data_IF_103152125994
#
_entry.id   IF_103152125994
#
_cell.length_a   1.000
_cell.length_b   1.000
_cell.length_c   1.000
_cell.angle_alpha   90.00
_cell.angle_beta   90.00
_cell.angle_gamma   90.00
#
_symmetry.space_group_name_H-M   'P 1'
#
loop_
_entity.id
_entity.type
_entity.pdbx_description
1 polymer ?
#
# COMPACT_ATOMS: atom_id res chain seq x y z
N UNK A 1 21.51 0.88 -10.25
CA UNK A 1 21.68 0.15 -8.85
C UNK A 1 21.06 -0.12 -8.31
N UNK A 2 21.57 -2.10 -7.85
CA UNK A 2 20.34 -2.73 -7.01
C UNK A 2 20.07 -2.19 -5.82
N UNK A 3 18.99 -2.06 -5.03
CA UNK A 3 18.83 -1.38 -3.89
C UNK A 3 18.89 -2.49 -2.86
N UNK A 4 19.98 -1.90 -1.84
CA UNK A 4 20.50 -3.00 -0.37
C UNK A 4 19.09 -3.30 0.09
N UNK A 5 18.85 -4.28 0.45
CA UNK A 5 17.69 -4.36 1.51
C UNK A 5 18.12 -5.60 2.49
N UNK A 6 17.21 -5.01 3.90
CA UNK A 6 17.54 -5.89 5.01
C UNK A 6 16.27 -6.23 5.19
N UNK A 7 15.76 -7.50 5.45
CA UNK A 7 14.66 -7.28 5.56
C UNK A 7 13.90 -8.68 7.24
N UNK A 8 12.93 -8.31 8.16
CA UNK A 8 12.91 -8.33 9.39
C UNK A 8 11.47 -8.94 9.37
N UNK A 9 11.07 -10.54 9.37
CA UNK A 9 10.06 -11.55 9.26
C UNK A 9 9.81 -12.22 10.51
N UNK A 10 8.83 -12.76 10.36
CA UNK A 10 8.65 -13.88 10.66
C UNK A 10 7.38 -15.22 10.37
N UNK A 11 8.11 -14.96 8.98
CA UNK A 11 8.32 -16.42 7.91
C UNK A 11 7.15 -17.11 8.32
N UNK A 12 5.84 -16.51 8.08
CA UNK A 12 4.57 -16.91 7.55
C UNK A 12 4.75 -17.81 6.11
N UNK A 13 3.51 -18.02 5.58
CA UNK A 13 3.15 -18.62 4.30
C UNK A 13 3.34 -16.89 3.04
N UNK A 14 3.18 -16.38 3.86
CA UNK A 14 2.75 -14.66 2.97
C UNK A 14 4.37 -14.17 3.15
N UNK A 15 4.92 -14.16 4.09
CA UNK A 15 6.23 -13.57 4.36
C UNK A 15 7.49 -14.47 3.59
N UNK A 16 6.90 -15.79 3.25
CA UNK A 16 7.80 -16.69 2.27
C UNK A 16 7.33 -15.92 0.75
N UNK A 17 6.59 -15.44 0.24
CA UNK A 17 6.43 -15.34 -0.42
C UNK A 17 6.76 -13.47 -1.38
N UNK A 18 6.52 -12.62 -0.09
CA UNK A 18 7.36 -11.56 0.19
C UNK A 18 9.44 -11.62 0.17
N UNK A 19 9.48 -12.54 0.27
CA UNK A 19 10.83 -13.00 0.32
C UNK A 19 11.79 -13.37 -0.94
N UNK A 20 10.34 -14.52 -1.67
CA UNK A 20 10.52 -14.84 -3.01
C UNK A 20 10.74 -13.67 -3.57
N UNK A 21 9.80 -13.03 -3.67
CA UNK A 21 10.21 -11.30 -5.02
C UNK A 21 11.00 -10.93 -4.88
N UNK A 22 11.36 -10.29 -3.53
CA UNK A 22 13.03 -10.21 -3.05
C UNK A 22 13.70 -10.71 -3.80
N UNK A 23 14.06 -12.65 -3.45
CA UNK A 23 15.16 -13.21 -3.91
C UNK A 23 15.20 -12.88 -4.91
N UNK A 24 14.27 -12.77 -6.01
CA UNK A 24 14.24 -13.20 -7.26
C UNK A 24 14.37 -12.06 -8.30
N UNK A 25 13.90 -10.88 -7.36
CA UNK A 25 13.93 -9.76 -8.20
C UNK A 25 15.64 -8.84 -8.62
N UNK A 26 15.75 -8.81 -9.69
CA UNK A 26 17.33 -7.98 -10.13
C UNK A 26 17.38 -6.71 -9.61
N UNK A 27 16.11 -5.94 -8.83
CA UNK A 27 16.37 -5.10 -8.94
C UNK A 27 16.66 -4.69 -7.37
N UNK A 28 16.62 -5.37 -6.47
CA UNK A 28 16.99 -5.45 -4.86
C UNK A 28 17.96 -6.50 -4.86
N UNK A 29 18.71 -6.30 -3.57
CA UNK A 29 20.17 -6.73 -3.66
C UNK A 29 20.01 -7.20 -2.03
N UNK A 30 19.33 -8.49 -1.51
CA UNK A 30 19.21 -8.69 -0.09
C UNK A 30 20.41 -9.41 0.24
N UNK A 31 20.37 -8.26 1.36
CA UNK A 31 21.95 -8.42 2.24
C UNK A 31 21.94 -9.39 3.20
N UNK A 32 20.85 -9.47 3.71
CA UNK A 32 20.52 -9.97 5.19
C UNK A 32 19.04 -10.36 5.08
N UNK A 33 18.90 -11.19 6.24
CA UNK A 33 17.50 -11.65 6.75
C UNK A 33 17.56 -11.58 8.06
N UNK A 34 16.81 -10.90 8.82
CA UNK A 34 16.18 -11.05 10.02
C UNK A 34 15.28 -11.46 10.67
N UNK A 35 14.84 -12.67 11.45
CA UNK A 35 13.62 -13.07 11.99
C UNK A 35 13.70 -12.72 13.29
N UNK A 36 12.04 -12.78 13.61
CA UNK A 36 11.34 -12.42 14.95
C UNK A 36 10.21 -13.43 15.29
N UNK A 37 10.12 -13.14 16.11
CA UNK A 37 9.12 -14.17 16.59
C UNK A 37 7.46 -13.04 16.13
N UNK A 38 6.60 -14.01 15.53
CA UNK A 38 5.36 -13.91 15.18
C UNK A 38 4.40 -14.84 15.06
N UNK A 39 4.39 -15.30 13.74
CA UNK A 39 3.42 -16.72 13.39
C UNK A 39 3.65 -17.66 14.16
N UNK A 40 5.13 -17.76 14.16
CA UNK A 40 6.16 -19.49 15.05
C UNK A 40 7.19 -18.54 15.78
N UNK A 41 7.24 -19.35 16.62
CA UNK A 41 8.82 -19.59 17.55
C UNK A 41 9.73 -19.06 16.24
N UNK A 42 10.92 -17.95 16.55
CA UNK A 42 11.71 -17.16 15.62
C UNK A 42 12.62 -18.53 15.45
N UNK A 43 13.53 -19.61 16.18
CA UNK A 43 14.16 -20.78 15.57
C UNK A 43 13.24 -21.62 14.30
N UNK A 44 11.92 -21.56 14.66
CA UNK A 44 11.25 -22.34 13.35
C UNK A 44 10.78 -21.09 12.17
N UNK A 45 10.86 -19.85 12.19
CA UNK A 45 10.65 -19.17 11.77
C UNK A 45 12.04 -19.13 10.69
N UNK A 46 13.65 -19.27 11.36
CA UNK A 46 14.71 -19.43 10.90
C UNK A 46 14.78 -20.20 9.88
N UNK A 47 14.55 -21.54 10.34
CA UNK A 47 13.89 -22.93 9.65
C UNK A 47 13.15 -22.91 8.41
N UNK A 48 12.32 -21.79 8.31
CA UNK A 48 11.52 -21.51 7.10
C UNK A 48 11.99 -20.62 6.07
N UNK A 49 12.73 -19.52 7.16
CA UNK A 49 13.80 -18.87 6.01
C UNK A 49 14.70 -19.58 4.98
N UNK A 50 15.31 -20.67 5.35
CA UNK A 50 16.46 -21.22 5.12
C UNK A 50 15.79 -21.89 4.06
N UNK A 51 14.39 -22.52 4.57
CA UNK A 51 13.85 -23.17 3.13
C UNK A 51 13.33 -22.48 1.39
N UNK A 52 13.02 -21.81 2.19
CA UNK A 52 13.07 -20.27 1.13
C UNK A 52 14.10 -19.69 0.20
N UNK A 53 14.85 -19.54 0.80
CA UNK A 53 16.68 -19.89 0.56
C UNK A 53 17.13 -20.98 -0.24
N UNK A 54 16.62 -22.05 0.18
CA UNK A 54 17.33 -23.07 -0.88
C UNK A 54 16.01 -23.46 -2.15
N UNK A 55 15.48 -22.97 -1.73
CA UNK A 55 14.51 -23.02 -3.49
C UNK A 55 14.87 -21.92 -4.16
N UNK A 56 15.40 -20.75 -3.67
CA UNK A 56 15.74 -19.54 -4.19
C UNK A 56 17.09 -19.66 -5.12
N UNK A 57 17.45 -21.15 -4.71
CA UNK A 57 19.05 -21.17 -4.92
C UNK A 57 20.16 -19.94 -4.46
N UNK A 58 19.37 -19.17 -3.05
CA UNK A 58 20.14 -18.09 -1.87
C UNK A 58 20.80 -18.39 -1.27
N UNK A 59 20.85 -19.53 -0.87
CA UNK A 59 21.73 -19.70 0.56
C UNK A 59 23.02 -19.05 1.02
N UNK A 60 23.81 -18.24 0.01
CA UNK A 60 24.38 -16.81 0.26
C UNK A 60 23.73 -16.00 1.79
N UNK A 61 22.47 -15.37 1.42
CA UNK A 61 22.24 -14.50 2.00
C UNK A 61 22.35 -15.40 3.67
N UNK A 62 22.65 -14.66 4.42
CA UNK A 62 22.87 -14.71 5.89
C UNK A 62 21.98 -14.05 6.80
N UNK A 63 21.15 -15.54 7.62
CA UNK A 63 20.20 -15.13 8.31
C UNK A 63 20.62 -15.41 10.00
N UNK A 64 19.83 -14.30 10.30
CA UNK A 64 19.93 -13.81 12.10
C UNK A 64 19.01 -14.03 12.85
N UNK A 65 19.04 -14.63 13.97
CA UNK A 65 17.60 -15.19 15.08
C UNK A 65 17.76 -13.92 15.88
N UNK A 66 16.44 -13.34 15.79
CA UNK A 66 15.96 -12.07 16.83
C UNK A 66 15.01 -12.90 17.91
N UNK A 67 14.31 -12.08 18.88
CA UNK A 67 13.76 -11.41 20.07
C UNK A 67 12.51 -13.00 19.63
N UNK A 68 12.39 -14.01 20.87
CA UNK A 68 11.43 -14.55 20.73
C UNK A 68 10.10 -14.17 22.01
N UNK A 69 10.53 -13.29 22.25
CA UNK A 69 8.93 -12.53 23.09
C UNK A 69 8.87 -11.02 22.44
N UNK A 70 8.16 -10.75 22.75
CA UNK A 70 7.64 -9.13 22.76
C UNK A 70 8.73 -8.66 23.74
N UNK A 71 8.53 -6.88 23.52
CA UNK A 71 9.50 -6.15 24.37
C UNK A 71 8.71 -6.47 25.86
N UNK A 72 7.91 -6.27 26.45
CA UNK A 72 7.19 -6.43 27.56
C UNK A 72 6.84 -7.90 27.77
N UNK A 73 7.18 -8.87 27.13
CA UNK A 73 7.22 -10.01 27.81
C UNK A 73 6.02 -10.79 27.83
N UNK A 74 4.65 -9.68 27.58
CA UNK A 74 3.37 -10.82 27.24
C UNK A 74 2.90 -11.50 26.64
N UNK A 75 2.62 -12.73 27.50
CA UNK A 75 2.38 -13.88 27.67
C UNK A 75 1.04 -13.92 25.77
N UNK A 76 1.27 -14.00 24.93
CA UNK A 76 0.00 -14.23 23.74
C UNK A 76 -0.35 -15.94 24.00
N UNK A 77 -1.31 -16.12 23.78
CA UNK A 77 -1.85 -17.95 23.82
C UNK A 77 -1.28 -18.01 22.59
N UNK A 78 -0.59 -19.42 22.07
CA UNK A 78 -0.19 -19.60 21.02
C UNK A 78 -1.59 -20.29 20.45
N UNK A 79 -1.86 -19.85 19.21
CA UNK A 79 -3.20 -20.40 18.77
C UNK A 79 -3.06 -22.00 18.73
N UNK A 80 -4.23 -22.66 19.24
CA UNK A 80 -4.16 -24.03 19.06
C UNK A 80 -4.82 -24.52 17.65
N UNK A 81 -4.96 -23.49 16.73
CA UNK A 81 -5.30 -23.80 15.68
C UNK A 81 -4.31 -22.73 14.74
N UNK A 82 -2.87 -22.58 14.34
CA UNK A 82 -2.06 -21.61 13.84
C UNK A 82 -2.19 -21.58 12.24
N UNK A 83 -3.01 -20.33 11.81
CA UNK A 83 -3.35 -19.98 10.74
C UNK A 83 -2.20 -20.37 9.04
N UNK A 84 -1.32 -21.10 9.75
CA UNK A 84 -0.08 -21.07 8.40
C UNK A 84 0.45 -22.52 9.13
N UNK A 85 -0.14 -23.25 9.79
CA UNK A 85 0.36 -24.58 10.27
C UNK A 85 1.09 -24.01 11.46
N UNK A 86 1.80 -25.21 12.02
CA UNK A 86 2.34 -25.55 13.43
C UNK A 86 3.69 -25.01 13.07
N UNK A 87 4.38 -25.80 11.78
CA UNK A 87 5.38 -24.90 11.35
C UNK A 87 5.53 -23.44 10.86
N UNK A 88 4.27 -23.03 10.85
CA UNK A 88 4.67 -21.91 9.82
C UNK A 88 4.54 -21.50 7.79
N UNK A 89 4.62 -22.85 7.63
CA UNK A 89 5.11 -23.08 6.51
C UNK A 89 3.89 -24.09 5.76
N UNK A 90 2.57 -24.27 6.53
CA UNK A 90 1.69 -25.22 5.94
C UNK A 90 1.92 -26.85 6.80
N UNK A 91 2.61 -26.66 7.16
CA UNK A 91 3.19 -28.38 8.14
C UNK A 91 3.37 -29.20 6.84
N UNK A 92 4.02 -28.75 6.09
CA UNK A 92 4.65 -29.39 4.81
C UNK A 92 6.27 -29.55 4.24
N UNK A 93 6.65 -30.91 5.09
CA UNK A 93 8.28 -30.72 5.70
C UNK A 93 9.05 -30.83 4.49
N UNK A 94 10.17 -30.41 4.18
CA UNK A 94 11.57 -30.78 2.90
C UNK A 94 11.57 -32.60 3.36
N UNK A 95 11.60 -32.68 1.96
CA UNK A 95 12.55 -34.09 2.15
C UNK A 95 13.72 -34.92 2.97
N UNK A 96 14.37 -33.39 2.48
CA UNK A 96 16.08 -33.29 3.07
C UNK A 96 16.24 -32.17 3.90
N UNK A 97 16.79 -32.37 4.99
CA UNK A 97 16.98 -31.48 6.52
C UNK A 97 17.57 -30.38 5.90
N UNK A 98 17.38 -29.32 6.67
CA UNK A 98 18.29 -28.15 6.85
C UNK A 98 19.01 -27.81 7.33
N UNK A 99 20.37 -27.47 6.84
CA UNK A 99 21.34 -27.27 7.08
C UNK A 99 21.51 -25.85 8.28
N UNK A 100 20.98 -26.16 9.02
CA UNK A 100 20.80 -25.14 10.81
C UNK A 100 21.96 -24.37 10.75
N UNK A 101 23.42 -24.97 10.54
CA UNK A 101 24.86 -23.99 10.67
C UNK A 101 24.51 -22.75 9.31
N UNK A 102 23.92 -22.64 8.71
CA UNK A 102 24.12 -21.68 8.18
C UNK A 102 23.23 -20.23 8.68
N UNK A 103 22.87 -20.79 9.94
CA UNK A 103 22.26 -19.42 10.47
C UNK A 103 23.60 -18.75 11.44
N UNK A 104 23.92 -17.46 11.37
CA UNK A 104 24.50 -16.61 11.90
C UNK A 104 24.38 -16.48 13.52
N UNK A 105 25.46 -16.95 14.58
CA UNK A 105 25.56 -16.42 15.67
C UNK A 105 24.93 -15.22 16.39
N UNK A 106 25.39 -13.83 15.50
CA UNK A 106 24.59 -12.80 15.93
C UNK A 106 23.53 -12.66 15.59
N UNK A 107 23.21 -11.92 16.61
CA UNK A 107 21.80 -11.71 17.21
C UNK A 107 21.22 -10.68 16.24
N UNK A 108 19.88 -10.77 15.84
CA UNK A 108 18.75 -9.92 14.56
C UNK A 108 19.20 -8.66 15.28
N UNK A 109 19.02 -8.02 16.24
CA UNK A 109 19.19 -6.31 16.71
C UNK A 109 20.89 -6.32 16.60
N UNK A 110 21.52 -6.92 17.13
CA UNK A 110 22.35 -6.31 16.55
C UNK A 110 23.37 -6.48 15.46
N UNK A 111 22.59 -7.13 14.20
CA UNK A 111 23.20 -7.21 12.97
C UNK A 111 22.27 -6.06 12.08
N UNK A 112 21.09 -6.27 12.52
CA UNK A 112 20.02 -4.43 12.24
C UNK A 112 21.35 -3.20 12.73
N UNK A 113 22.07 -3.27 13.58
CA UNK A 113 22.70 -1.92 14.22
C UNK A 113 24.02 -1.81 12.95
N UNK A 114 24.74 -3.03 13.05
CA UNK A 114 25.73 -3.26 12.37
C UNK A 114 25.94 -3.37 10.67
N UNK A 115 24.52 -3.90 10.10
CA UNK A 115 24.59 -3.17 8.59
C UNK A 115 23.92 -2.23 8.47
N UNK A 116 23.15 -1.39 9.00
CA UNK A 116 22.57 -0.17 9.10
C UNK A 116 23.69 0.73 9.20
N UNK A 117 25.24 0.68 9.82
CA UNK A 117 26.02 1.60 9.94
C UNK A 117 26.98 0.80 8.81
N UNK A 118 26.95 -0.19 8.33
CA UNK A 118 27.52 -0.62 7.23
C UNK A 118 27.21 -0.34 6.14
N UNK A 119 25.86 -0.11 5.93
CA UNK A 119 25.27 0.98 4.06
C UNK A 119 24.67 1.76 4.51
N UNK A 120 24.93 2.73 5.52
CA UNK A 120 24.45 3.92 6.04
C UNK A 120 23.91 4.87 5.00
N UNK A 121 23.08 5.45 4.71
CA UNK A 121 21.97 6.21 3.91
C UNK A 121 21.73 5.16 2.60
N UNK A 122 22.21 3.82 2.14
CA UNK A 122 22.17 3.16 1.21
C UNK A 122 20.77 1.94 1.42
N UNK A 123 20.66 1.51 3.01
CA UNK A 123 19.81 0.52 3.35
C UNK A 123 18.87 0.37 3.20
N UNK A 124 17.48 -0.24 3.25
CA UNK A 124 15.94 0.04 3.19
C UNK A 124 15.93 -1.08 4.00
N UNK A 125 15.26 -0.99 4.90
CA UNK A 125 15.07 -2.10 6.03
C UNK A 125 13.78 -2.41 5.91
N UNK A 126 12.91 -3.36 5.71
CA UNK A 126 11.87 -4.21 5.15
C UNK A 126 11.40 -5.13 6.35
N UNK A 127 10.15 -4.56 7.15
CA UNK A 127 9.72 -5.47 8.12
C UNK A 127 8.33 -5.69 8.01
N UNK A 128 8.17 -7.21 7.67
CA UNK A 128 6.94 -7.77 7.25
C UNK A 128 6.77 -8.93 8.90
N UNK A 129 7.37 -8.98 9.97
CA UNK A 129 7.26 -9.54 10.89
C UNK A 129 7.02 -7.91 12.46
N UNK A 130 6.39 -8.50 13.43
CA UNK A 130 6.59 -7.85 14.50
C UNK A 130 7.76 -7.23 14.77
N UNK A 131 7.80 -5.79 14.85
CA UNK A 131 9.01 -4.82 15.25
C UNK A 131 9.93 -5.31 16.36
N UNK A 132 10.14 -6.13 16.96
CA UNK A 132 10.66 -6.33 18.48
C UNK A 132 12.11 -6.39 17.59
N UNK A 133 12.79 -6.87 16.86
CA UNK A 133 13.95 -6.77 16.46
C UNK A 133 14.57 -5.32 16.03
N UNK A 134 13.63 -4.79 15.70
CA UNK A 134 13.97 -3.44 15.38
C UNK A 134 14.01 -2.07 16.73
N UNK A 135 13.08 -2.15 17.57
CA UNK A 135 12.82 -1.53 18.79
C UNK A 135 14.38 -1.78 19.63
N UNK A 136 14.39 -3.34 19.49
CA UNK A 136 15.55 -3.63 20.26
C UNK A 136 17.19 -2.96 19.62
N UNK A 137 17.16 -3.03 18.69
CA UNK A 137 18.37 -2.03 17.93
C UNK A 137 18.63 -0.67 17.99
N UNK A 138 16.97 -0.31 17.71
CA UNK A 138 16.97 1.10 18.63
C UNK A 138 16.89 1.73 19.61
N UNK A 139 16.82 0.49 20.50
CA UNK A 139 17.39 0.68 21.75
C UNK A 139 18.78 1.05 21.83
N UNK A 140 19.90 0.01 21.31
CA UNK A 140 20.53 -0.20 21.22
C UNK A 140 21.68 0.63 20.80
N UNK A 141 20.85 1.39 19.25
CA UNK A 141 21.28 2.58 18.87
C UNK A 141 20.58 3.56 18.38
N UNK A 142 19.68 4.70 19.48
CA UNK A 142 18.73 5.49 18.89
C UNK A 142 19.28 6.20 17.91
N UNK A 143 20.46 6.35 17.34
CA UNK A 143 20.76 6.94 15.90
C UNK A 143 20.20 5.98 14.78
N UNK A 144 20.40 4.88 14.74
CA UNK A 144 19.87 4.08 13.65
C UNK A 144 18.89 4.20 12.56
N UNK A 145 17.93 4.83 13.20
CA UNK A 145 17.28 5.43 12.00
C UNK A 145 17.82 5.91 10.75
N UNK A 146 18.79 7.15 11.55
CA UNK A 146 19.22 8.16 10.55
C UNK A 146 20.48 7.45 9.22
N UNK A 147 20.87 6.00 9.55
CA UNK A 147 21.41 4.96 8.80
C UNK A 147 20.60 4.24 7.82
N UNK A 148 19.71 4.55 7.81
CA UNK A 148 18.58 3.94 7.00
C UNK A 148 18.31 4.71 5.73
N UNK A 149 18.37 4.54 4.55
CA UNK A 149 17.81 4.84 3.17
C UNK A 149 16.31 5.27 3.21
N UNK A 150 15.59 4.31 4.01
CA UNK A 150 13.86 3.91 3.87
C UNK A 150 13.90 2.71 4.46
N UNK A 151 13.04 2.62 5.76
CA UNK A 151 11.82 1.38 6.72
C UNK A 151 10.45 1.54 6.17
N UNK A 152 10.20 0.41 5.83
CA UNK A 152 9.08 0.13 5.17
C UNK A 152 7.76 -0.25 6.02
N UNK A 153 6.76 -0.02 6.13
CA UNK A 153 6.13 -0.58 7.17
C UNK A 153 4.33 0.28 6.85
N UNK A 154 3.53 -0.97 6.47
CA UNK A 154 2.01 -0.45 6.38
C UNK A 154 1.66 -0.09 7.40
N UNK A 155 1.27 1.18 7.75
CA UNK A 155 0.53 1.76 9.07
C UNK A 155 -0.83 1.67 9.39
N UNK A 156 -1.75 1.54 8.01
CA UNK A 156 -3.33 2.22 8.71
C UNK A 156 -4.22 2.00 7.36
N UNK A 157 -5.32 1.78 7.36
CA UNK A 157 -6.43 2.13 6.59
C UNK A 157 -7.58 3.01 6.33
N UNK A 158 -7.63 4.01 6.10
CA UNK A 158 -8.74 5.12 6.35
C UNK A 158 -9.82 4.67 5.40
N UNK A 159 -11.00 4.99 5.82
CA UNK A 159 -12.58 4.42 4.39
C UNK A 159 -13.36 6.17 3.85
N UNK A 160 -13.77 5.91 3.82
CA UNK A 160 -14.33 7.23 3.02
C UNK A 160 -15.54 7.29 1.89
N UNK A 161 -16.37 8.01 1.94
CA UNK A 161 -17.87 7.68 0.90
C UNK A 161 -16.89 7.89 -0.62
N UNK A 162 -17.05 6.55 -1.62
CA UNK A 162 -17.27 6.84 -2.70
C UNK A 162 -18.33 6.44 -3.39
N UNK A 163 -17.92 5.09 -4.24
CA UNK A 163 -18.91 4.34 -4.65
C UNK A 163 -19.92 3.32 -3.79
N UNK A 164 -19.33 3.31 -2.75
CA UNK A 164 -20.89 2.81 -1.87
C UNK A 164 -20.31 3.47 -0.15
N UNK A 165 -21.48 3.53 0.57
CA UNK A 165 -21.28 3.57 2.13
C UNK A 165 -19.77 3.11 2.69
N UNK A 166 -19.41 4.35 3.98
CA UNK A 166 -17.97 3.93 4.09
C UNK A 166 -18.03 2.56 5.37
N UNK A 167 -19.49 2.30 5.61
CA UNK A 167 -19.70 0.60 6.29
C UNK A 167 -19.59 -0.31 5.42
N UNK A 168 -19.72 -0.08 4.21
CA UNK A 168 -20.07 -1.30 3.16
C UNK A 168 -18.47 -1.33 2.69
N UNK A 169 -17.93 -0.31 2.32
CA UNK A 169 -16.16 -0.37 1.83
C UNK A 169 -15.34 -0.46 3.12
N UNK A 170 -16.12 -0.78 4.45
CA UNK A 170 -14.88 -1.27 5.93
C UNK A 170 -14.99 -2.83 5.24
N UNK A 171 -16.07 -3.24 4.92
CA UNK A 171 -16.30 -4.58 4.90
C UNK A 171 -15.24 -4.94 3.71
N UNK A 172 -15.36 -4.58 2.92
CA UNK A 172 -14.42 -4.78 1.83
C UNK A 172 -13.00 -4.60 2.25
N UNK A 173 -12.58 -3.87 2.76
CA UNK A 173 -11.70 -3.39 3.41
C UNK A 173 -10.81 -5.29 3.82
N UNK A 174 -11.91 -5.44 5.09
CA UNK A 174 -11.85 -6.49 5.82
C UNK A 174 -11.81 -7.79 5.03
N UNK A 175 -12.62 -7.88 3.88
CA UNK A 175 -12.15 -8.76 2.78
C UNK A 175 -10.84 -8.85 2.32
N UNK A 176 -10.56 -7.72 2.08
CA UNK A 176 -9.43 -7.72 1.02
C UNK A 176 -8.27 -8.17 2.41
N UNK A 177 -8.05 -7.65 3.24
CA UNK A 177 -7.26 -7.98 3.97
C UNK A 177 -7.10 -9.37 4.51
N UNK A 178 -8.37 -9.76 4.88
CA UNK A 178 -8.32 -11.29 4.88
C UNK A 178 -7.53 -12.05 3.87
N UNK A 179 -8.06 -11.65 2.77
CA UNK A 179 -7.46 -12.27 1.51
C UNK A 179 -6.15 -12.12 1.84
N UNK A 180 -5.43 -11.08 1.81
CA UNK A 180 -3.88 -10.86 2.02
C UNK A 180 -3.50 -11.06 3.25
N UNK A 181 -3.90 -12.07 4.21
CA UNK A 181 -3.58 -12.17 5.51
C UNK A 181 -3.11 -10.90 6.90
N UNK A 182 -3.61 -9.89 6.52
CA UNK A 182 -3.26 -8.75 7.12
C UNK A 182 -4.52 -7.70 7.58
N UNK A 183 -5.31 -8.63 8.29
CA UNK A 183 -6.16 -8.19 9.44
C UNK A 183 -5.69 -7.55 10.88
N UNK A 184 -3.91 -7.55 11.00
CA UNK A 184 -3.48 -6.75 11.97
C UNK A 184 -3.95 -4.93 11.76
N UNK A 185 -4.01 -4.70 10.17
CA UNK A 185 -3.74 -3.18 9.54
C UNK A 185 -5.09 -2.86 10.18
N UNK A 186 -4.64 -1.65 10.77
CA UNK A 186 -6.11 -0.86 11.57
C UNK A 186 -6.87 0.10 10.63
N UNK A 187 -8.24 -0.07 10.69
CA UNK A 187 -9.20 0.56 10.00
C UNK A 187 -10.08 1.61 10.31
N UNK A 188 -10.05 2.64 10.17
CA UNK A 188 -10.76 4.29 10.73
C UNK A 188 -11.61 4.51 9.54
N UNK A 189 -12.97 4.37 10.65
CA UNK A 189 -14.32 5.38 9.49
C UNK A 189 -14.16 6.46 9.13
N UNK A 190 -14.38 6.79 8.22
CA UNK A 190 -14.40 8.53 7.41
C UNK A 190 -16.16 8.84 7.07
N UNK A 191 -15.81 9.90 6.79
CA UNK A 191 -17.29 11.04 5.82
C UNK A 191 -18.01 10.08 4.82
N UNK A 192 -19.00 10.02 5.60
CA UNK A 192 -20.00 9.45 4.74
C UNK A 192 -20.97 10.08 3.53
N UNK A 193 -20.48 11.61 3.58
CA UNK A 193 -20.92 12.87 2.59
C UNK A 193 -19.61 13.20 2.16
N UNK A 194 -19.98 14.23 1.34
CA UNK A 194 -18.99 15.48 0.76
C UNK A 194 -18.84 16.69 1.76
N UNK A 195 -17.76 17.20 1.97
CA UNK A 195 -18.01 18.47 2.72
C UNK A 195 -19.31 19.70 2.47
N UNK A 196 -19.88 19.46 1.85
CA UNK A 196 -21.28 20.69 1.46
C UNK A 196 -22.45 19.81 1.30
N UNK A 197 -22.66 18.50 1.52
CA UNK A 197 -23.68 16.90 1.75
C UNK A 197 -24.20 17.77 0.47
N UNK A 198 -23.55 18.13 -0.49
CA UNK A 198 -24.71 17.97 -1.73
C UNK A 198 -25.41 17.30 -2.61
N UNK A 199 -26.51 17.31 -2.30
CA UNK A 199 -26.97 16.08 -3.13
C UNK A 199 -26.84 15.30 -4.51
N UNK A 200 -26.44 14.44 -5.07
CA UNK A 200 -26.20 14.23 -5.84
C UNK A 200 -26.76 13.01 -6.38
N UNK A 201 -27.04 12.70 -8.03
CA UNK A 201 -27.93 11.39 -8.44
C UNK A 201 -27.03 10.34 -8.11
N UNK A 202 -28.11 9.60 -7.14
CA UNK A 202 -27.09 7.94 -7.56
C UNK A 202 -26.99 7.64 -8.63
N UNK A 203 -26.12 6.91 -9.06
CA UNK A 203 -26.24 5.83 -10.58
C UNK A 203 -26.30 4.83 -10.13
N UNK A 204 -27.40 4.73 -11.02
CA UNK A 204 -28.44 3.15 -10.65
C UNK A 204 -28.25 2.31 -11.55
N UNK A 205 -27.00 2.69 -12.32
CA UNK A 205 -26.33 1.13 -12.94
C UNK A 205 -24.70 1.35 -12.03
N UNK A 206 -24.27 0.82 -10.51
CA UNK A 206 -23.29 1.37 -10.16
C UNK A 206 -21.38 0.75 -10.87
N UNK A 207 -20.95 1.15 -11.36
CA UNK A 207 -19.46 1.16 -12.29
C UNK A 207 -18.97 -0.79 -11.71
N UNK A 208 -18.87 -0.33 -10.09
CA UNK A 208 -18.13 -1.25 -9.42
C UNK A 208 -19.17 -2.61 -8.42
N UNK A 209 -20.62 -2.52 -9.15
CA UNK A 209 -21.65 -2.91 -8.43
C UNK A 209 -21.94 -2.63 -6.86
N UNK A 210 -23.61 -2.88 -6.28
CA UNK A 210 -23.70 -2.25 -5.34
C UNK A 210 -23.11 -2.59 -4.56
N UNK A 211 -22.50 -3.17 -4.26
CA UNK A 211 -21.24 -3.54 -2.87
C UNK A 211 -19.52 -2.95 -2.91
N UNK A 212 -20.07 -1.84 -4.20
CA UNK A 212 -18.49 -1.69 -4.72
C UNK A 212 -17.00 -2.61 -4.65
N UNK A 213 -17.68 -4.10 -4.67
CA UNK A 213 -16.40 -5.15 -5.22
C UNK A 213 -17.08 -6.60 -5.82
N UNK A 214 -18.00 -5.84 -6.76
CA UNK A 214 -18.29 -7.04 -8.10
C UNK A 214 -19.78 -7.86 -7.31
N UNK A 215 -20.21 -7.50 -6.71
CA UNK A 215 -21.25 -7.76 -5.99
C UNK A 215 -21.06 -9.42 -5.77
N UNK A 216 -19.80 -9.81 -5.63
CA UNK A 216 -19.39 -11.37 -5.38
C UNK A 216 -19.68 -11.47 -4.23
N UNK A 217 -20.29 -12.65 -3.59
CA UNK A 217 -20.62 -13.33 -2.42
C UNK A 217 -19.65 -13.50 -1.69
N UNK A 218 -19.19 -12.95 -0.09
CA UNK A 218 -18.06 -13.33 0.28
C UNK A 218 -18.42 -15.05 0.78
N UNK A 219 -17.69 -15.97 1.13
CA UNK A 219 -17.44 -17.36 1.75
C UNK A 219 -17.92 -17.41 3.10
N UNK A 220 -17.20 -16.42 3.75
CA UNK A 220 -17.44 -15.86 4.96
C UNK A 220 -18.06 -14.49 5.60
N UNK A 221 -18.41 -14.49 6.91
CA UNK A 221 -18.88 -12.82 7.60
C UNK A 221 -17.74 -12.52 8.13
N UNK A 222 -17.31 -11.13 8.07
CA UNK A 222 -15.88 -10.41 8.61
C UNK A 222 -16.13 -10.05 9.41
N UNK A 223 -14.96 -10.21 10.79
CA UNK A 223 -15.27 -9.81 12.04
C UNK A 223 -15.35 -8.24 12.18
N UNK A 224 -16.38 -7.11 11.79
CA UNK A 224 -16.64 -6.01 12.27
C UNK A 224 -15.74 -5.12 13.15
N UNK A 225 -15.52 -5.96 14.56
CA UNK A 225 -15.12 -5.58 15.22
C UNK A 225 -13.36 -5.24 15.49
N UNK A 226 -13.07 -5.43 14.61
CA UNK A 226 -11.59 -4.88 14.21
C UNK A 226 -11.40 -3.62 13.29
N UNK A 227 -12.45 -3.04 12.97
CA UNK A 227 -12.80 -1.76 12.96
C UNK A 227 -13.22 -0.59 14.20
N UNK A 228 -11.67 -0.02 14.13
CA UNK A 228 -11.40 1.08 15.54
C UNK A 228 -12.63 2.53 15.01
N UNK A 229 -13.03 2.54 16.63
CA UNK A 229 -13.93 3.58 17.15
C UNK A 229 -13.64 4.97 16.71
N UNK A 230 -12.45 5.06 15.93
CA UNK A 230 -11.42 6.53 16.68
C UNK A 230 -11.94 6.87 14.86
N UNK A 231 -12.18 7.82 14.57
CA UNK A 231 -12.89 8.41 13.30
C UNK A 231 -11.44 9.02 12.51
N UNK A 232 -11.67 8.36 10.50
CA UNK A 232 -10.13 8.58 10.12
C UNK A 232 -9.63 9.97 9.79
N UNK A 233 -10.12 10.98 10.33
CA UNK A 233 -9.73 12.61 10.44
C UNK A 233 -8.63 12.71 11.54
N UNK A 234 -9.21 11.97 12.95
CA UNK A 234 -8.39 11.98 14.11
C UNK A 234 -7.67 11.41 14.10
N UNK A 235 -7.48 10.14 13.14
CA UNK A 235 -6.61 8.91 13.15
C UNK A 235 -5.68 9.72 12.28
N UNK A 236 -6.02 10.51 10.83
CA UNK A 236 -4.64 11.41 10.09
C UNK A 236 -4.09 12.21 10.89
N UNK A 237 -4.93 12.76 11.48
CA UNK A 237 -3.98 14.21 12.39
C UNK A 237 -2.97 13.50 13.53
N UNK A 238 -3.52 12.26 14.31
CA UNK A 238 -2.97 11.54 15.28
C UNK A 238 -1.89 11.17 14.83
N UNK A 239 -1.81 9.96 13.32
CA UNK A 239 -0.22 9.54 12.64
C UNK A 239 0.38 10.14 12.07
N UNK A 240 -0.05 11.80 11.74
CA UNK A 240 0.78 12.34 11.11
C UNK A 240 1.65 12.86 12.23
N UNK A 241 1.20 13.13 13.56
CA UNK A 241 1.83 13.91 14.42
C UNK A 241 3.05 12.49 14.94
N UNK A 242 2.41 11.11 15.49
CA UNK A 242 3.54 10.34 15.46
C UNK A 242 4.45 9.90 14.55
N UNK A 243 4.27 9.95 13.28
CA UNK A 243 4.99 9.73 12.50
C UNK A 243 5.88 10.84 11.63
N UNK A 244 6.05 11.87 12.28
CA UNK A 244 6.54 13.00 11.66
C UNK A 244 7.47 13.19 10.87
N UNK A 245 7.50 13.29 9.27
CA UNK A 245 8.19 13.51 8.46
C UNK A 245 8.49 11.74 7.71
N UNK A 246 7.79 10.98 8.51
CA UNK A 246 7.67 9.64 8.00
C UNK A 246 6.66 8.96 7.30
N UNK A 247 5.55 9.33 7.39
CA UNK A 247 4.21 9.19 6.48
C UNK A 247 3.90 9.40 5.73
N UNK A 248 3.75 8.98 4.33
CA UNK A 248 2.93 9.38 3.26
C UNK A 248 1.52 8.91 3.50
N UNK A 249 0.99 9.42 3.01
CA UNK A 249 -0.73 9.80 2.70
C UNK A 249 -0.83 9.34 1.39
N UNK A 250 -1.62 8.07 0.82
CA UNK A 250 -1.60 7.81 0.18
C UNK A 250 -3.22 7.90 -0.77
N UNK A 251 -3.63 8.56 -1.45
CA UNK A 251 -4.93 9.06 -1.44
C UNK A 251 -5.61 8.80 -2.86
N UNK A 252 -6.24 7.23 -2.64
CA UNK A 252 -7.41 6.63 -3.90
C UNK A 252 -8.95 7.06 -3.89
N UNK A 253 -9.47 7.46 -2.98
CA UNK A 253 -10.72 8.43 -2.97
C UNK A 253 -10.45 9.68 -2.81
N UNK A 254 -11.96 10.04 -2.70
CA UNK A 254 -12.50 11.39 -2.16
C UNK A 254 -11.79 12.24 -1.08
N UNK A 255 -11.23 13.10 -0.57
CA UNK A 255 -10.65 13.78 -0.10
C UNK A 255 -10.98 14.47 1.20
N UNK A 256 -11.93 14.07 1.45
CA UNK A 256 -12.81 14.23 2.49
C UNK A 256 -11.93 14.80 3.79
N UNK A 257 -11.68 13.02 4.14
CA UNK A 257 -11.27 12.92 5.16
C UNK A 257 -9.71 13.75 5.54
N UNK A 258 -9.12 14.06 4.32
CA UNK A 258 -7.92 14.75 4.51
C UNK A 258 -8.26 16.08 4.96
N UNK A 259 -9.14 16.70 4.06
CA UNK A 259 -9.47 17.96 4.36
C UNK A 259 -10.03 18.22 5.65
N UNK A 260 -11.25 17.66 6.14
CA UNK A 260 -11.21 17.55 7.46
C UNK A 260 -10.05 17.25 8.38
N UNK A 261 -9.06 16.98 8.42
CA UNK A 261 -7.79 16.69 9.17
C UNK A 261 -7.15 17.85 9.00
N UNK A 262 -6.88 18.77 7.48
CA UNK A 262 -6.59 19.96 7.43
C UNK A 262 -7.29 21.25 8.22
N UNK A 263 -8.76 21.11 8.71
CA UNK A 263 -9.02 21.48 9.59
C UNK A 263 -9.32 21.70 10.50
N UNK A 264 -8.75 20.30 11.29
CA UNK A 264 -8.70 20.06 12.61
C UNK A 264 -7.16 20.46 12.80
N UNK A 265 -6.01 20.31 11.75
CA UNK A 265 -4.60 20.81 12.48
C UNK A 265 -3.98 21.37 11.05
N UNK A 266 -4.38 22.56 10.67
CA UNK A 266 -3.76 23.09 9.66
C UNK A 266 -2.26 22.95 8.81
N UNK A 267 -1.44 22.73 10.52
CA UNK A 267 0.41 22.45 10.17
C UNK A 267 0.39 20.63 9.86
N UNK A 268 -1.01 20.04 9.36
CA UNK A 268 -0.44 18.58 9.16
C UNK A 268 0.68 18.11 8.19
N UNK A 269 0.34 18.71 7.28
CA UNK A 269 1.03 18.73 6.07
C UNK A 269 2.80 19.23 6.53
N UNK A 270 3.31 19.64 7.45
CA UNK A 270 4.65 19.64 7.74
C UNK A 270 4.80 18.32 8.62
N UNK A 271 3.85 17.30 8.81
CA UNK A 271 4.55 16.36 9.38
C UNK A 271 4.47 15.24 8.49
N UNK A 272 3.86 14.84 7.14
CA UNK A 272 3.88 14.07 6.40
C UNK A 272 5.58 14.14 5.56
N UNK A 273 5.97 13.05 5.30
CA UNK A 273 6.96 12.82 4.12
C UNK A 273 6.31 13.11 2.63
N UNK A 274 5.10 12.44 2.53
CA UNK A 274 4.52 12.72 1.25
C UNK A 274 2.61 12.54 1.35
N UNK A 275 2.26 13.53 0.23
CA UNK A 275 0.93 13.06 -0.30
C UNK A 275 0.63 12.63 -1.53
N UNK A 276 0.34 11.59 -1.74
CA UNK A 276 0.00 10.93 -3.15
C UNK A 276 -1.10 10.71 -3.72
N UNK A 277 -1.89 11.40 -4.47
CA UNK A 277 -3.48 11.74 -4.66
C UNK A 277 -3.20 11.03 -6.26
N UNK A 278 -4.24 9.94 -6.16
CA UNK A 278 -5.07 10.04 -7.48
C UNK A 278 -6.14 10.87 -7.58
N UNK A 279 -6.87 11.65 -8.91
CA UNK A 279 -7.37 11.92 -9.04
C UNK A 279 -6.89 13.51 -10.06
N UNK A 280 -7.76 13.92 -10.57
CA UNK A 280 -8.43 15.29 -11.76
C UNK A 280 -8.44 14.46 -13.03
N UNK A 281 -8.92 15.56 -13.63
CA UNK A 281 -9.36 15.78 -15.08
C UNK A 281 -9.74 14.15 -16.32
N UNK A 282 -10.66 13.68 -16.76
CA UNK A 282 -11.85 13.87 -16.33
C UNK A 282 -12.90 12.38 -16.80
N UNK A 283 -13.45 11.70 -15.58
CA UNK A 283 -14.19 10.64 -16.48
C UNK A 283 -15.59 10.70 -15.93
N UNK A 284 -15.90 11.49 -15.11
CA UNK A 284 -17.14 11.69 -14.51
C UNK A 284 -18.02 13.02 -14.94
N UNK A 285 -17.32 14.15 -15.40
CA UNK A 285 -18.19 15.23 -16.43
C UNK A 285 -16.77 15.08 -17.52
N UNK A 286 -17.81 16.29 -18.33
CA UNK A 286 -16.78 16.56 -19.56
C UNK A 286 -14.99 16.89 -19.14
N UNK A 287 -14.83 17.19 -17.83
CA UNK A 287 -13.42 17.91 -17.27
C UNK A 287 -13.41 16.96 -15.87
N UNK A 288 -14.03 16.54 -14.80
CA UNK A 288 -13.90 16.42 -13.82
C UNK A 288 -14.09 15.03 -13.28
N UNK A 289 -12.94 14.02 -12.80
CA UNK A 289 -12.33 12.91 -12.38
C UNK A 289 -13.33 12.77 -11.14
N UNK A 290 -13.69 11.80 -11.26
CA UNK A 290 -14.35 10.86 -10.14
C UNK A 290 -14.41 11.06 -8.88
N UNK A 291 -12.53 11.02 -8.31
CA UNK A 291 -12.70 11.93 -6.84
C UNK A 291 -12.34 12.89 -6.45
N UNK A 292 -12.45 14.07 -7.73
CA UNK A 292 -12.05 15.40 -7.47
C UNK A 292 -13.54 15.68 -7.52
N UNK A 293 -14.75 15.23 -8.24
CA UNK A 293 -15.71 15.00 -8.57
C UNK A 293 -15.89 15.34 -7.51
N UNK A 294 -16.22 14.26 -6.51
CA UNK A 294 -16.85 13.84 -5.91
C UNK A 294 -16.80 14.55 -4.36
N UNK A 295 -15.99 15.34 -3.86
CA UNK A 295 -16.02 15.97 -2.78
C UNK A 295 -15.06 17.21 -3.89
N UNK A 296 -15.66 18.39 -4.49
CA UNK A 296 -14.15 19.45 -4.97
C UNK A 296 -13.89 20.59 -3.92
N UNK A 297 -14.79 20.96 -3.26
CA UNK A 297 -14.02 21.85 -1.56
C UNK A 297 -13.35 20.83 -0.91
N UNK A 298 -13.16 19.40 -0.77
CA UNK A 298 -12.43 19.18 0.24
C UNK A 298 -10.72 18.92 -1.24
N UNK A 299 -11.14 18.27 -2.08
CA UNK A 299 -9.90 18.50 -2.92
C UNK A 299 -9.28 19.98 -3.63
N UNK A 300 -10.17 20.91 -3.19
CA UNK A 300 -9.65 22.37 -3.31
C UNK A 300 -8.93 22.42 -2.11
N UNK A 301 -9.23 22.38 -0.93
CA UNK A 301 -8.34 22.50 0.40
C UNK A 301 -7.09 22.03 0.30
N UNK A 302 -7.51 20.72 -0.02
CA UNK A 302 -6.06 19.34 -0.04
C UNK A 302 -4.80 20.28 -0.69
N UNK A 303 -5.20 20.41 -1.80
CA UNK A 303 -4.36 21.23 -3.25
C UNK A 303 -3.78 22.37 -2.30
N UNK A 304 -4.89 23.20 -2.08
CA UNK A 304 -4.40 24.86 -1.95
C UNK A 304 -3.73 24.85 -0.31
N UNK A 305 -3.88 24.10 0.95
CA UNK A 305 -3.91 24.51 2.28
C UNK A 305 -2.70 22.72 2.92
N UNK A 306 -2.75 21.99 2.00
CA UNK A 306 -1.99 21.04 2.49
C UNK A 306 -0.44 21.60 2.52
N UNK A 307 0.33 21.82 3.49
CA UNK A 307 1.34 22.41 3.63
C UNK A 307 2.80 21.01 3.54
N UNK A 308 2.72 20.68 2.59
CA UNK A 308 4.08 19.58 2.12
C UNK A 308 3.92 19.24 0.71
N UNK A 309 4.75 18.25 0.76
CA UNK A 309 4.85 17.53 -1.19
C UNK A 309 3.84 17.14 -1.57
N UNK A 310 3.25 17.44 -2.68
CA UNK A 310 2.24 16.45 -3.31
C UNK A 310 2.54 16.25 -4.64
N UNK A 311 2.47 14.64 -4.31
CA UNK A 311 2.20 14.28 -5.91
C UNK A 311 1.04 13.72 -6.65
N UNK A 312 0.34 13.95 -7.54
CA UNK A 312 -0.92 14.14 -8.30
C UNK A 312 -0.72 13.25 -9.82
N UNK A 313 -1.32 12.06 -9.28
CA UNK A 313 -1.70 11.06 -10.89
C UNK A 313 -2.96 11.56 -11.01
N UNK A 314 -3.00 11.85 -12.31
CA UNK A 314 -4.26 12.33 -13.26
C UNK A 314 -4.41 11.56 -14.07
N UNK A 315 -5.83 11.01 -14.41
CA UNK A 315 -6.36 10.18 -15.46
C UNK A 315 -5.47 10.36 -17.08
N UNK A 316 -4.94 11.36 -17.43
CA UNK A 316 -3.90 10.91 -18.48
C UNK A 316 -3.54 9.94 -18.88
N UNK A 317 -1.93 10.32 -17.94
CA UNK A 317 -1.06 9.26 -17.99
C UNK A 317 -1.57 7.91 -17.98
N UNK A 318 -2.83 7.70 -16.74
CA UNK A 318 -3.54 6.18 -16.72
C UNK A 318 -3.57 5.62 -18.27
N UNK A 319 -4.48 6.38 -19.13
CA UNK A 319 -5.59 6.10 -20.07
C UNK A 319 -4.17 6.04 -20.92
N UNK A 320 -3.16 6.64 -20.93
CA UNK A 320 -1.75 6.26 -21.90
C UNK A 320 -1.12 4.94 -21.75
N UNK A 321 -1.41 4.55 -20.63
CA UNK A 321 -0.68 3.41 -20.01
C UNK A 321 -1.65 2.09 -19.64
N UNK A 322 -2.61 2.35 -20.36
CA UNK A 322 -4.08 1.36 -19.92
C UNK A 322 -3.46 0.25 -20.69
N UNK A 323 -3.87 -0.99 -19.77
CA UNK A 323 -3.58 -2.79 -20.50
C UNK A 323 -4.52 -2.73 -21.18
N UNK A 324 -4.47 -3.45 -22.15
CA UNK A 324 -4.76 -4.00 -23.25
C UNK A 324 -6.03 -5.67 -22.31
N UNK A 325 -6.77 -5.86 -22.92
CA UNK A 325 -7.54 -7.28 -22.03
C UNK A 325 -6.61 -8.28 -22.68
N UNK A 326 -5.55 -8.56 -23.16
CA UNK A 326 -4.80 -9.55 -23.50
C UNK A 326 -3.64 -9.36 -22.48
N UNK A 327 -3.08 -8.35 -22.06
CA UNK A 327 -2.18 -8.09 -20.89
C UNK A 327 -2.74 -8.90 -19.96
N UNK A 328 -4.15 -8.09 -19.54
CA UNK A 328 -4.56 -8.04 -18.50
C UNK A 328 -5.58 -9.86 -18.01
N UNK A 329 -5.43 -10.70 -19.33
CA UNK A 329 -5.81 -11.90 -19.01
C UNK A 329 -4.55 -12.55 -18.55
N UNK A 330 -3.31 -12.69 -19.06
CA UNK A 330 -2.16 -12.77 -18.72
C UNK A 330 -2.22 -13.13 -17.01
N UNK A 331 -2.23 -11.60 -16.64
CA UNK A 331 -1.69 -11.43 -15.25
C UNK A 331 -3.60 -12.19 -14.94
N UNK A 332 -4.35 -12.47 -15.01
CA UNK A 332 -5.36 -13.60 -14.30
C UNK A 332 -5.55 -15.26 -14.45
N UNK A 333 -4.54 -15.85 -15.66
CA UNK A 333 -4.02 -17.05 -15.62
C UNK A 333 -3.07 -17.50 -14.07
N UNK A 334 -2.33 -16.34 -13.60
CA UNK A 334 -1.57 -16.70 -12.44
C UNK A 334 -2.23 -17.41 -11.49
N UNK A 335 -2.19 -18.52 -10.99
CA UNK A 335 -3.26 -19.27 -9.51
C UNK A 335 -2.44 -18.72 -8.11
N UNK A 336 -3.79 -17.47 -7.66
CA UNK A 336 -2.90 -17.71 -6.46
C UNK A 336 -4.34 -17.07 -5.49
N UNK A 337 -4.60 -17.03 -4.57
CA UNK A 337 -5.71 -16.66 -3.49
C UNK A 337 -6.38 -15.15 -3.74
N UNK A 338 -5.05 -14.33 -4.18
CA UNK A 338 -4.98 -12.81 -4.37
C UNK A 338 -5.81 -12.85 -5.97
N UNK A 339 -5.56 -13.63 -6.58
CA UNK A 339 -5.66 -13.75 -8.51
C UNK A 339 -7.14 -14.28 -8.45
N UNK A 340 -7.31 -15.15 -7.51
CA UNK A 340 -9.12 -15.65 -7.48
C UNK A 340 -9.55 -14.74 -7.06
N UNK A 341 -9.17 -14.16 -5.94
CA UNK A 341 -10.29 -12.93 -5.32
C UNK A 341 -10.87 -12.12 -6.13
N UNK A 342 -9.41 -11.42 -7.00
CA UNK A 342 -9.38 -10.43 -7.84
C UNK A 342 -10.34 -10.50 -9.10
N UNK A 343 -10.24 -11.75 -9.51
CA UNK A 343 -10.84 -12.57 -10.52
C UNK A 343 -12.59 -12.49 -10.31
N UNK A 344 -12.35 -13.01 -9.08
CA UNK A 344 -14.21 -13.02 -9.23
C UNK A 344 -14.53 -11.59 -8.84
N UNK A 345 -14.31 -10.58 -8.37
CA UNK A 345 -14.73 -9.34 -8.11
C UNK A 345 -14.96 -8.25 -9.16
N UNK A 346 -14.11 -8.96 -10.15
CA UNK A 346 -13.66 -7.97 -11.28
C UNK A 346 -14.42 -8.77 -12.67
N UNK A 347 -14.84 -10.05 -12.53
CA UNK A 347 -15.61 -10.60 -13.58
C UNK A 347 -16.42 -9.96 -14.59
N UNK A 348 -17.29 -9.72 -13.91
CA UNK A 348 -18.51 -8.77 -14.11
C UNK A 348 -18.55 -7.69 -14.62
N UNK A 349 -17.49 -6.75 -13.94
CA UNK A 349 -17.12 -5.41 -14.34
C UNK A 349 -16.61 -5.54 -15.50
N UNK A 350 -15.81 -6.30 -15.75
CA UNK A 350 -14.37 -6.36 -16.72
C UNK A 350 -15.21 -6.92 -18.08
N UNK A 351 -16.15 -7.56 -17.83
CA UNK A 351 -17.37 -8.41 -18.73
C UNK A 351 -18.01 -7.22 -19.59
N UNK A 352 -18.75 -6.23 -18.58
CA UNK A 352 -19.26 -5.51 -18.58
C UNK A 352 -19.00 -3.76 -19.52
N UNK A 353 -17.58 -3.75 -19.37
CA UNK A 353 -16.53 -2.76 -20.04
C UNK A 353 -16.29 -3.51 -21.54
N UNK A 354 -15.68 -4.86 -21.22
CA UNK A 354 -15.40 -5.28 -22.81
C UNK A 354 -16.91 -5.83 -23.31
N UNK A 355 -18.01 -6.45 -23.01
CA UNK A 355 -19.01 -6.16 -23.91
C UNK A 355 -20.24 -5.47 -24.62
N UNK A 356 -20.64 -4.41 -23.06
CA UNK A 356 -21.30 -3.88 -23.14
C UNK A 356 -20.93 -2.22 -23.28
N UNK A 357 -20.09 -1.82 -22.97
CA UNK A 357 -19.24 -0.71 -23.50
C UNK A 357 -18.62 -0.82 -24.41
N UNK A 358 -17.78 -1.49 -25.10
CA UNK A 358 -17.06 -1.69 -25.82
C UNK A 358 -15.58 -1.16 -25.52
N UNK A 359 -15.11 -0.92 -24.38
CA UNK A 359 -13.92 -0.75 -24.06
C UNK A 359 -13.00 -2.04 -24.96
N UNK A 360 -12.01 -1.52 -25.33
CA UNK A 360 -10.38 -2.25 -25.48
C UNK A 360 -9.28 -2.47 -24.18
N UNK A 361 -9.69 -1.60 -23.14
CA UNK A 361 -8.37 -1.91 -22.51
C UNK A 361 -9.04 -1.35 -21.13
N UNK A 362 -8.33 -1.79 -19.79
CA UNK A 362 -8.77 -1.57 -18.36
C UNK A 362 -7.41 -0.60 -18.31
N UNK A 363 -7.99 0.48 -17.72
CA UNK A 363 -7.17 1.26 -16.67
C UNK A 363 -7.23 1.76 -15.32
N UNK A 364 -6.07 0.98 -14.75
CA UNK A 364 -5.42 0.75 -13.36
C UNK A 364 -4.76 2.45 -12.76
N UNK A 365 -5.87 3.00 -12.75
CA UNK A 365 -5.73 4.33 -12.31
C UNK A 365 -5.05 4.37 -10.49
N UNK A 366 -5.78 3.75 -9.44
CA UNK A 366 -5.24 3.23 -7.77
C UNK A 366 -4.07 2.71 -8.21
N UNK A 367 -4.22 1.60 -9.06
CA UNK A 367 -2.56 0.92 -9.16
C UNK A 367 -0.99 1.54 -9.43
N UNK A 368 -1.36 3.19 -9.90
CA UNK A 368 -0.36 3.37 -10.95
C UNK A 368 0.32 4.37 -9.18
N UNK A 369 -0.75 4.88 -8.41
CA UNK A 369 -0.59 5.66 -7.41
C UNK A 369 0.04 4.85 -6.51
N UNK A 370 -0.68 3.67 -6.02
CA UNK A 370 0.59 2.55 -5.26
C UNK A 370 2.15 2.14 -5.75
N UNK A 371 1.93 2.43 -6.85
CA UNK A 371 3.45 1.98 -7.96
C UNK A 371 3.71 3.36 -7.55
N UNK A 372 3.84 4.40 -7.42
CA UNK A 372 4.62 5.64 -7.27
C UNK A 372 4.82 5.49 -5.90
N UNK A 373 4.03 5.21 -5.39
CA UNK A 373 4.71 5.32 -3.48
C UNK A 373 5.67 4.11 -3.33
N UNK A 374 5.31 2.90 -4.18
CA UNK A 374 6.32 1.67 -4.12
C UNK A 374 7.97 1.84 -4.13
N UNK A 375 7.95 2.63 -5.67
CA UNK A 375 9.15 2.76 -6.45
C UNK A 375 8.84 4.02 -7.56
N UNK A 376 8.72 5.03 -6.64
CA UNK A 376 8.54 6.44 -8.02
C UNK A 376 9.64 6.30 -8.60
N UNK A 377 11.22 6.13 -8.98
CA UNK A 377 12.43 6.41 -9.24
C UNK A 377 12.24 4.80 -10.44
N UNK A 378 11.02 4.04 -10.37
CA UNK A 378 11.26 3.02 -11.54
C UNK A 378 10.05 3.20 -12.47
N UNK A 379 8.90 3.86 -11.95
CA UNK A 379 7.88 3.70 -12.47
C UNK A 379 7.55 4.89 -13.13
N UNK A 380 7.86 6.44 -12.66
CA UNK A 380 7.30 7.66 -13.31
C UNK A 380 8.88 8.04 -14.40
N UNK A 381 8.43 8.23 -15.12
CA UNK A 381 9.38 8.75 -16.75
C UNK A 381 9.29 10.39 -16.85
N UNK A 382 8.23 10.90 -16.38
CA UNK A 382 7.71 12.32 -16.50
C UNK A 382 7.15 12.73 -15.74
N UNK A 383 7.52 13.97 -15.17
CA UNK A 383 6.31 14.64 -14.04
C UNK A 383 6.68 16.56 -14.54
N UNK A 384 5.45 17.47 -14.07
CA UNK A 384 5.51 18.12 -14.30
C UNK A 384 5.75 19.66 -12.79
N UNK A 385 6.22 20.40 -12.37
CA UNK A 385 6.25 20.92 -11.31
C UNK A 385 5.09 22.30 -11.25
N UNK A 386 3.44 22.12 -11.14
CA UNK A 386 2.99 23.33 -11.31
C UNK A 386 2.18 23.97 -10.45
N UNK A 387 1.34 25.08 -10.19
CA UNK A 387 0.65 24.85 -9.67
C UNK A 387 -0.69 24.88 -9.90
N UNK A 388 -1.54 24.14 -9.13
CA UNK A 388 -2.94 23.11 -9.38
C UNK A 388 -4.00 23.71 -8.19
N UNK A 389 -5.23 24.26 -8.72
CA UNK A 389 -7.06 24.24 -7.95
C UNK A 389 -7.25 23.81 -8.32
N UNK A 390 -8.96 23.55 -7.78
CA UNK A 390 -9.86 23.05 -8.19
C UNK A 390 -11.62 23.93 -8.51
N UNK A 391 -11.84 24.16 -9.85
CA UNK A 391 -12.95 24.62 -10.20
C UNK A 391 -14.51 24.51 -9.18
N UNK A 392 -14.74 25.16 -8.34
CA UNK A 392 -15.95 24.96 -7.42
C UNK A 392 -17.24 25.78 -7.74
N UNK A 393 -17.23 26.22 -8.58
CA UNK A 393 -18.37 27.26 -8.82
C UNK A 393 -18.79 27.38 -10.11
N UNK A 394 -18.00 26.43 -11.42
CA UNK A 394 -18.34 26.82 -12.27
C UNK A 394 -19.40 25.32 -13.07
N UNK A 395 -20.47 25.74 -14.30
CA UNK A 395 -21.95 24.92 -14.20
C UNK A 395 -21.46 23.73 -14.90
N UNK A 396 -20.31 23.40 -15.58
CA UNK A 396 -19.75 22.81 -16.47
C UNK A 396 -18.27 22.09 -16.18
N UNK A 397 -17.70 22.51 -15.60
CA UNK A 397 -15.93 22.74 -14.97
C UNK A 397 -15.67 22.42 -13.21
N UNK A 398 -17.67 22.59 -12.81
CA UNK A 398 -17.55 21.87 -10.70
C UNK A 398 -16.97 20.46 -10.86
N UNK A 399 -15.57 20.95 -10.25
CA UNK A 399 -14.46 19.77 -10.00
C UNK A 399 -13.25 19.53 -10.66
N UNK A 400 -13.16 20.19 -11.79
CA UNK A 400 -12.11 19.95 -12.65
C UNK A 400 -11.16 20.65 -11.66
N UNK A 401 -9.84 19.95 -12.09
CA UNK A 401 -8.78 20.32 -11.62
C UNK A 401 -7.83 21.28 -12.85
N UNK A 402 -7.99 22.67 -12.07
CA UNK A 402 -7.40 23.68 -13.03
C UNK A 402 -5.82 23.38 -12.90
N UNK A 403 -4.95 23.26 -13.93
CA UNK A 403 -3.37 23.68 -13.50
C UNK A 403 -3.31 24.78 -14.60
N UNK A 404 -2.43 25.41 -13.87
CA UNK A 404 -1.59 26.63 -14.32
C UNK A 404 -0.56 26.66 -15.07
N UNK A 405 -0.45 26.00 -16.54
CA UNK A 405 0.53 25.48 -17.36
C UNK A 405 1.64 26.85 -17.65
N UNK A 406 0.68 28.20 -17.69
CA UNK A 406 1.55 29.38 -18.39
C UNK A 406 2.05 30.29 -17.05
N UNK A 407 2.02 29.99 -15.52
CA UNK A 407 2.05 30.82 -14.62
C UNK A 407 1.59 31.88 -14.78
N UNK A 408 -0.01 31.75 -15.07
CA UNK A 408 -0.23 33.04 -15.22
C UNK A 408 -1.12 34.13 -13.91
N UNK A 409 -1.38 32.72 -13.03
CA UNK A 409 -2.09 33.07 -11.55
C UNK A 409 -0.94 33.42 -10.41
N UNK A 410 0.80 33.52 -10.88
CA UNK A 410 2.06 33.56 -10.08
C UNK A 410 2.16 33.15 -8.79
N UNK A 411 1.08 32.61 -8.87
CA UNK A 411 1.31 31.29 -7.55
C UNK A 411 2.72 30.75 -7.62
N UNK A 412 3.36 30.09 -6.55
CA UNK A 412 4.35 28.90 -6.09
C UNK A 412 3.73 27.46 -6.83
N UNK A 413 4.03 26.91 -7.63
CA UNK A 413 3.76 25.00 -7.50
C UNK A 413 3.20 24.71 -6.26
N UNK A 414 2.33 23.68 -6.25
CA UNK A 414 2.09 23.29 -5.10
C UNK A 414 1.88 21.70 -5.54
N UNK A 415 2.11 21.47 -6.61
CA UNK A 415 2.07 19.94 -7.12
C UNK A 415 2.48 19.47 -7.67
N UNK A 416 3.29 18.51 -7.45
CA UNK A 416 3.80 17.30 -8.69
C UNK A 416 3.06 16.90 -9.95
N UNK A 417 2.54 17.19 -10.58
CA UNK A 417 1.78 16.12 -11.91
C UNK A 417 2.36 15.38 -12.32
N UNK A 418 2.49 13.70 -12.27
CA UNK A 418 3.31 13.09 -13.28
C UNK A 418 2.71 12.67 -14.21
N UNK A 419 2.99 12.79 -15.34
CA UNK A 419 2.70 13.23 -16.97
C UNK A 419 3.28 11.75 -17.77
N UNK A 420 3.94 11.36 -17.24
CA UNK A 420 4.42 9.41 -17.76
C UNK A 420 4.70 8.02 -17.16
N UNK A 421 4.50 7.11 -17.38
CA UNK A 421 4.64 5.87 -16.36
C UNK A 421 6.10 5.39 -17.24
N UNK A 422 6.57 4.27 -16.89
CA UNK A 422 6.67 3.36 -17.59
C UNK A 422 5.95 1.96 -17.30
N UNK A 423 5.44 1.87 -18.30
CA UNK A 423 3.88 0.66 -18.15
C UNK A 423 4.90 -0.81 -17.86
N UNK A 424 6.30 -0.69 -18.75
CA UNK A 424 6.83 -2.17 -18.30
C UNK A 424 6.98 -2.74 -16.71
N UNK A 425 7.42 -1.52 -16.28
CA UNK A 425 8.22 -1.75 -14.47
C UNK A 425 6.85 -1.63 -14.05
N UNK A 426 5.49 -1.01 -14.49
CA UNK A 426 4.51 -1.19 -13.87
C UNK A 426 4.05 -2.41 -13.76
N UNK A 427 4.01 -2.98 -15.31
CA UNK A 427 3.31 -4.59 -15.39
C UNK A 427 4.22 -5.40 -14.27
N UNK A 428 5.41 -5.32 -14.22
CA UNK A 428 6.35 -5.98 -13.64
C UNK A 428 5.85 -5.92 -12.10
N UNK A 429 4.85 -4.44 -11.48
CA UNK A 429 4.82 -4.82 -10.21
C UNK A 429 3.49 -5.42 -10.03
N UNK A 430 2.65 -5.16 -11.30
CA UNK A 430 1.38 -6.09 -11.11
C UNK A 430 1.66 -8.02 -11.16
N UNK A 431 2.69 -7.79 -11.66
CA UNK A 431 2.89 -9.65 -11.65
C UNK A 431 3.23 -10.17 -10.09
N UNK A 432 3.71 -8.96 -9.44
CA UNK A 432 4.11 -9.49 -7.73
C UNK A 432 3.26 -9.99 -6.78
N UNK A 433 1.90 -9.29 -6.54
CA UNK A 433 0.88 -9.71 -5.91
C UNK A 433 0.25 -10.74 -6.04
N UNK A 434 -0.21 -10.91 -7.85
CA UNK A 434 -0.82 -12.09 -8.20
C UNK A 434 0.11 -13.20 -8.01
N UNK A 435 1.37 -13.65 -7.73
CA UNK A 435 2.29 -14.52 -7.37
C UNK A 435 2.27 -14.78 -6.36
N UNK A 436 1.39 -14.15 -5.51
CA UNK A 436 1.42 -14.27 -3.88
C UNK A 436 0.48 -15.20 -3.47
N UNK A 437 0.74 -16.80 -3.17
CA UNK A 437 0.21 -17.52 -2.77
C UNK A 437 -1.14 -17.91 -2.37
#
# INVERSE_FOLDING_TARGET
MSKSILIDCDAGIDDAQALFLALCSPEVNVIAITVVQGNVLPKQVSVNVLRILRVADRLDIPIYVGSDKSLLDIDRPHDDNPYHGRDGLGDSPDPEPIDESLIKAETASNAIVRLCREHQGSLTLVCLGPLTNVATALRQDPSLGKNLQHCVIMGAITVVQGNVLPKQVSVNVLRILRVADRLDIPIYVGSDKSLLDIDRPHDDNPYHGRDGLGDTPDPEPVDESLIKAETASNAIVRLCREHKGSLTLVCLGPLTNVATAIRQDPSLGKNLQHCVIMGGKGNMTVCSEFNFFSDPEAAKIVLTQLEGPITVIGMDPCYENALTWKEYDKLRETKSKVNDFLRRIEEKLFQKLRTDMGWEKYVPCDEFAMAVVINESAIVTEFKEVYATVEVKGEYTYGMMVVDWGRMLKRPNNVRLVTKFDNEEFLKMLYRPVNWK
#
